data_IF_480879793054
#
_entry.id   IF_480879793054
#
_cell.length_a   1.000
_cell.length_b   1.000
_cell.length_c   1.000
_cell.angle_alpha   90.00
_cell.angle_beta   90.00
_cell.angle_gamma   90.00
#
_symmetry.space_group_name_H-M   'P 1'
#
loop_
_entity.id
_entity.type
_entity.pdbx_description
1 polymer ?
#
# COMPACT_ATOMS: atom_id res chain seq x y z
N UNK A 1 2.79 -4.44 9.23
CA UNK A 1 2.29 -3.45 8.24
C UNK A 1 2.18 -2.54 9.83
N UNK A 2 2.52 -0.86 9.56
CA UNK A 2 2.42 -0.01 10.72
C UNK A 2 1.01 1.04 9.71
N UNK A 3 -0.02 1.58 10.27
CA UNK A 3 -0.65 2.28 10.22
C UNK A 3 -0.65 3.81 10.63
N UNK A 4 0.07 4.79 10.25
CA UNK A 4 0.22 5.87 10.32
C UNK A 4 -1.33 6.68 10.37
N UNK A 5 -1.98 6.29 9.48
CA UNK A 5 -3.00 6.90 8.87
C UNK A 5 -4.22 7.41 10.78
N UNK A 6 -4.17 6.34 11.57
CA UNK A 6 -4.65 6.80 12.91
C UNK A 6 -4.45 8.27 13.26
N UNK A 7 -3.18 8.66 12.87
CA UNK A 7 -2.67 10.07 13.26
C UNK A 7 -2.82 11.23 12.42
N UNK A 8 -3.58 10.85 11.02
CA UNK A 8 -3.67 12.07 10.32
C UNK A 8 -2.57 12.11 9.27
N UNK A 9 -1.99 11.14 9.06
CA UNK A 9 -0.58 11.21 8.10
C UNK A 9 -0.79 10.41 7.08
N UNK A 10 -0.88 10.94 5.93
CA UNK A 10 -1.32 10.57 4.34
C UNK A 10 -0.22 9.49 4.48
N UNK A 11 1.02 9.70 4.37
CA UNK A 11 2.59 9.09 3.83
C UNK A 11 3.08 9.17 5.01
N UNK A 12 4.01 7.70 4.98
CA UNK A 12 4.95 7.77 6.12
C UNK A 12 6.19 6.62 5.15
N UNK A 13 7.09 6.95 5.88
CA UNK A 13 8.64 6.12 5.30
C UNK A 13 9.07 5.57 6.16
N UNK A 14 8.35 4.13 6.53
CA UNK A 14 9.16 3.42 7.66
C UNK A 14 10.17 2.97 7.74
N UNK A 15 10.89 2.88 8.43
CA UNK A 15 12.39 2.08 8.92
C UNK A 15 12.05 0.78 8.71
N UNK A 16 13.05 -0.05 8.16
CA UNK A 16 12.72 -1.51 8.27
C UNK A 16 12.90 -1.76 9.39
N UNK A 17 12.53 -2.77 9.99
CA UNK A 17 12.75 -3.68 11.56
C UNK A 17 14.12 -4.93 10.83
N UNK A 18 15.15 -4.65 11.28
CA UNK A 18 15.67 -5.84 10.58
C UNK A 18 15.54 -7.39 11.79
N UNK A 19 15.23 -8.40 11.03
CA UNK A 19 16.56 -8.87 9.70
C UNK A 19 15.15 -8.75 8.45
N UNK A 20 13.91 -8.13 8.60
CA UNK A 20 13.02 -7.65 7.58
C UNK A 20 14.05 -7.33 6.41
N UNK A 21 13.52 -7.52 5.03
CA UNK A 21 14.06 -6.48 4.09
C UNK A 21 13.25 -5.67 3.67
N UNK A 22 11.87 -5.48 3.96
CA UNK A 22 10.71 -4.56 3.84
C UNK A 22 9.94 -3.97 4.75
N UNK A 23 9.49 -2.99 4.53
CA UNK A 23 8.50 -2.83 5.38
C UNK A 23 7.30 -1.69 4.41
N UNK A 24 5.74 -2.06 4.58
CA UNK A 24 4.68 -1.16 4.12
C UNK A 24 3.86 -0.59 5.14
N UNK A 25 3.68 0.49 4.60
CA UNK A 25 2.67 1.07 5.92
C UNK A 25 1.77 1.51 4.77
N UNK A 26 0.17 1.93 5.53
CA UNK A 26 -0.90 2.02 4.46
C UNK A 26 -2.01 3.01 5.40
N UNK A 27 -2.20 4.07 4.64
CA UNK A 27 -3.34 5.03 5.72
C UNK A 27 -4.67 4.82 4.74
N UNK A 28 -6.01 4.26 5.13
CA UNK A 28 -6.90 5.03 4.33
C UNK A 28 -7.99 5.86 4.85
N UNK A 29 -8.26 6.86 3.38
CA UNK A 29 -9.33 7.83 4.54
C UNK A 29 -10.53 7.91 3.14
N UNK A 30 -11.83 8.50 3.35
CA UNK A 30 -12.67 8.86 2.67
C UNK A 30 -12.57 9.82 1.36
N UNK A 31 -12.09 9.65 0.54
CA UNK A 31 -11.72 10.86 -0.98
C UNK A 31 -13.10 10.60 -2.14
N UNK A 32 -13.07 11.40 -2.79
CA UNK A 32 -13.68 11.22 -3.83
C UNK A 32 -12.95 10.52 -4.98
N UNK A 33 -13.49 9.65 -5.47
CA UNK A 33 -12.94 8.26 -6.71
C UNK A 33 -14.26 8.50 -7.28
N UNK A 34 -13.39 8.31 -9.02
CA UNK A 34 -14.32 8.14 -10.15
C UNK A 34 -14.50 6.22 -10.06
N UNK A 35 -15.90 5.79 -9.89
CA UNK A 35 -15.93 4.45 -9.82
C UNK A 35 -17.39 4.10 -10.87
N UNK A 36 -16.99 3.58 -12.10
CA UNK A 36 -17.39 3.08 -12.91
C UNK A 36 -18.28 4.16 -13.72
N UNK A 37 -17.52 5.62 -14.07
CA UNK A 37 -17.58 6.41 -14.31
C UNK A 37 -18.32 7.78 -13.90
N UNK A 38 -18.77 7.38 -12.48
CA UNK A 38 -19.12 8.13 -11.33
C UNK A 38 -18.91 8.59 -10.82
N UNK A 39 -18.56 9.93 -9.94
CA UNK A 39 -18.07 10.40 -8.71
C UNK A 39 -18.50 10.42 -7.68
N UNK A 40 -17.89 9.15 -6.73
CA UNK A 40 -18.38 9.25 -5.16
C UNK A 40 -17.56 9.05 -4.10
N UNK A 41 -17.94 8.68 -3.21
CA UNK A 41 -16.64 8.90 -2.05
C UNK A 41 -16.65 7.13 -1.73
N UNK A 42 -15.22 7.19 -1.86
CA UNK A 42 -14.60 5.88 -1.80
C UNK A 42 -13.60 6.12 -0.57
N UNK A 43 -13.12 5.28 -0.17
CA UNK A 43 -11.89 4.59 1.10
C UNK A 43 -10.59 4.61 0.00
N UNK A 44 -9.81 5.79 -0.02
CA UNK A 44 -8.52 5.95 -0.69
C UNK A 44 -7.57 5.64 0.02
N UNK A 45 -6.83 4.35 -0.70
CA UNK A 45 -5.29 3.54 0.36
C UNK A 45 -3.90 4.20 -0.23
N UNK A 46 -3.46 4.77 0.78
CA UNK A 46 -2.28 5.19 0.05
C UNK A 46 -1.21 4.61 0.84
N UNK A 47 -0.24 3.45 -0.34
CA UNK A 47 0.48 2.21 0.25
C UNK A 47 2.02 3.04 0.38
N UNK A 48 2.83 3.11 0.92
CA UNK A 48 4.16 3.08 1.36
C UNK A 48 5.54 1.77 1.38
N UNK A 49 6.13 1.36 0.47
CA UNK A 49 6.96 0.60 1.01
C UNK A 49 8.43 1.07 0.79
N UNK A 50 9.20 0.57 2.01
CA UNK A 50 10.76 0.98 2.18
C UNK A 50 11.32 -0.75 2.25
N UNK A 51 12.19 -0.90 0.98
CA UNK A 51 12.98 -1.77 0.97
C UNK A 51 14.14 -1.71 1.01
N UNK A 52 15.05 -2.77 1.30
CA UNK A 52 16.51 -2.77 1.23
C UNK A 52 16.96 -3.42 0.00
N UNK A 53 17.75 -2.33 -0.86
CA UNK A 53 18.22 -2.90 -1.96
C UNK A 53 19.25 -3.66 -2.25
N UNK A 54 19.90 -4.02 -1.05
CA UNK A 54 20.82 -5.20 -1.16
C UNK A 54 20.12 -6.15 -1.07
N UNK A 55 19.24 -6.21 -0.63
CA UNK A 55 18.06 -7.34 -1.00
C UNK A 55 17.10 -7.77 -2.39
N UNK A 56 16.92 -6.77 -2.72
CA UNK A 56 15.07 -6.50 -3.45
C UNK A 56 15.99 -5.20 -4.56
N UNK A 57 15.85 -5.65 -6.12
CA UNK A 57 15.47 -4.30 -6.74
C UNK A 57 14.47 -3.48 -6.91
N UNK A 58 14.57 -2.35 -7.33
CA UNK A 58 13.27 -1.28 -7.38
C UNK A 58 12.27 -2.07 -8.14
N UNK A 59 12.85 -2.16 -9.31
CA UNK A 59 11.73 -3.17 -10.00
C UNK A 59 10.57 -4.21 -9.28
N UNK A 60 11.24 -4.83 -8.78
CA UNK A 60 10.56 -5.94 -8.13
C UNK A 60 9.74 -5.76 -6.97
N UNK A 61 10.47 -4.68 -6.46
CA UNK A 61 9.01 -4.01 -5.40
C UNK A 61 8.44 -2.90 -6.15
N UNK A 62 8.46 -2.34 -7.30
CA UNK A 62 7.09 -1.78 -8.01
C UNK A 62 6.37 -3.41 -8.58
N UNK A 63 6.56 -4.24 -8.60
CA UNK A 63 5.91 -5.65 -9.10
C UNK A 63 5.28 -6.13 -7.84
N UNK A 64 5.48 -6.02 -7.22
CA UNK A 64 5.12 -6.39 -5.64
C UNK A 64 4.10 -5.62 -5.26
N UNK A 65 4.25 -4.56 -5.43
CA UNK A 65 3.22 -3.12 -4.39
C UNK A 65 1.90 -3.24 -5.81
N UNK A 66 2.32 -3.58 -7.32
CA UNK A 66 1.09 -3.74 -7.78
C UNK A 66 0.19 -4.93 -8.07
N UNK A 67 0.83 -5.75 -7.21
CA UNK A 67 0.10 -7.42 -6.65
C UNK A 67 -0.78 -7.08 -5.70
N UNK A 68 -0.12 -6.27 -4.70
CA UNK A 68 -0.76 -5.96 -3.22
C UNK A 68 -1.72 -5.32 -3.55
N UNK A 69 -1.52 -4.25 -4.82
CA UNK A 69 -2.60 -3.28 -5.23
C UNK A 69 -3.96 -4.29 -5.36
N UNK A 70 -3.40 -5.18 -6.54
CA UNK A 70 -4.74 -6.08 -7.36
C UNK A 70 -4.97 -7.09 -5.82
N UNK A 71 -4.29 -7.22 -5.05
CA UNK A 71 -5.32 -8.10 -3.85
C UNK A 71 -6.06 -7.37 -3.27
N UNK A 72 -5.40 -6.22 -2.33
CA UNK A 72 -6.42 -5.29 -1.91
C UNK A 72 -7.84 -4.57 -2.51
N UNK A 73 -7.75 -4.52 -3.92
CA UNK A 73 -8.71 -4.39 -4.88
C UNK A 73 -9.97 -5.72 -5.10
N UNK A 74 -9.20 -6.81 -5.04
CA UNK A 74 -9.80 -7.99 -5.39
C UNK A 74 -9.24 -8.79 -4.60
N UNK A 75 -10.00 -8.61 -3.69
CA UNK A 75 -9.65 -9.77 -2.16
C UNK A 75 -10.14 -11.31 -2.33
N UNK A 76 -10.94 -11.55 -2.81
CA UNK A 76 -11.10 -12.91 -3.29
C UNK A 76 -10.29 -13.66 -4.19
N UNK A 77 -9.21 -12.80 -4.89
CA UNK A 77 -8.23 -13.74 -5.99
C UNK A 77 -7.42 -13.95 -4.80
N UNK A 78 -7.33 -13.93 -3.62
CA UNK A 78 -6.43 -14.73 -2.38
C UNK A 78 -6.72 -15.59 -2.03
N UNK A 79 -8.03 -16.35 -2.48
CA UNK A 79 -8.15 -17.36 -1.29
C UNK A 79 -8.50 -18.69 -2.63
N UNK A 80 -8.39 -17.84 -3.85
CA UNK A 80 -8.45 -19.02 -4.94
C UNK A 80 -7.64 -19.97 -5.41
#
# INVERSE_FOLDING_TARGET
MSNPGLYGVDEFAAIINPPQSAIAVGAGKPGPAVVDGELRVATQLTLVLSVDHRATEGALAAQWMAALVTALEEPLRLVA
#
